data_IF_705065692203
#
_entry.id   IF_705065692203
#
_cell.length_a   1.000
_cell.length_b   1.000
_cell.length_c   1.000
_cell.angle_alpha   90.00
_cell.angle_beta   90.00
_cell.angle_gamma   90.00
#
_symmetry.space_group_name_H-M   'P 1'
#
loop_
_entity.id
_entity.type
_entity.pdbx_description
1 polymer ?
#
# COMPACT_ATOMS: atom_id res chain seq x y z
N UNK A 1 29.42 27.97 -17.43
CA UNK A 1 28.78 27.17 -18.26
C UNK A 1 28.15 26.53 -17.58
N UNK A 2 26.70 26.15 -17.95
CA UNK A 2 25.81 25.07 -17.40
C UNK A 2 25.43 23.93 -17.34
N UNK A 3 26.93 23.22 -17.55
CA UNK A 3 27.04 22.16 -17.15
C UNK A 3 27.39 20.62 -16.53
N UNK A 4 27.37 21.62 -15.48
CA UNK A 4 27.94 20.77 -14.33
C UNK A 4 26.94 21.75 -13.08
N UNK A 5 26.11 19.84 -12.71
CA UNK A 5 25.46 20.18 -11.82
C UNK A 5 25.61 20.57 -10.17
N UNK A 6 26.63 18.92 -10.23
CA UNK A 6 27.41 19.04 -8.98
C UNK A 6 29.00 18.80 -8.93
N UNK A 7 29.72 19.16 -7.86
CA UNK A 7 31.35 19.27 -7.74
C UNK A 7 32.16 18.56 -6.90
N UNK A 8 33.21 17.62 -6.69
CA UNK A 8 33.62 17.68 -5.70
C UNK A 8 32.79 16.54 -5.00
N UNK A 9 32.19 15.33 -5.40
CA UNK A 9 31.21 14.75 -4.64
C UNK A 9 32.46 13.48 -4.59
N UNK A 10 32.41 12.72 -3.46
CA UNK A 10 32.73 11.66 -2.99
C UNK A 10 32.19 9.88 -2.49
N UNK A 11 32.71 9.25 -3.22
CA UNK A 11 31.55 8.14 -3.34
C UNK A 11 33.40 7.07 -2.29
N UNK A 12 32.47 6.21 -1.31
CA UNK A 12 32.94 4.77 -0.34
C UNK A 12 32.83 3.66 -1.52
N UNK A 13 32.07 3.84 -2.81
CA UNK A 13 31.88 2.59 -3.21
C UNK A 13 30.10 2.55 -2.99
N UNK A 14 29.77 1.37 -3.78
CA UNK A 14 28.45 1.01 -4.11
C UNK A 14 27.24 2.12 -4.64
N UNK A 15 27.87 2.97 -5.69
CA UNK A 15 26.82 4.13 -6.23
C UNK A 15 27.29 4.28 -7.44
N UNK A 16 29.20 3.56 -8.17
CA UNK A 16 29.10 3.77 -9.37
C UNK A 16 30.22 2.84 -9.81
N UNK A 17 30.55 3.00 -11.19
CA UNK A 17 31.01 1.76 -11.75
C UNK A 17 31.89 2.22 -12.86
N UNK A 18 33.25 1.87 -13.16
CA UNK A 18 34.07 2.46 -14.24
C UNK A 18 34.86 1.21 -14.80
N UNK A 19 34.99 0.43 -15.81
CA UNK A 19 35.44 -0.66 -16.62
C UNK A 19 34.91 -2.03 -15.85
N UNK A 20 33.84 -1.84 -15.42
CA UNK A 20 33.51 -2.75 -14.80
C UNK A 20 33.72 -3.45 -13.25
N UNK A 21 34.58 -2.30 -12.39
CA UNK A 21 34.74 -2.53 -11.26
C UNK A 21 34.07 -1.19 -10.50
N UNK A 22 34.18 -1.52 -9.10
CA UNK A 22 33.31 -0.19 -8.37
C UNK A 22 34.28 0.95 -8.15
N UNK A 23 33.59 1.93 -8.36
CA UNK A 23 34.52 2.92 -7.86
C UNK A 23 34.63 3.89 -6.79
N UNK A 24 35.80 4.10 -6.24
CA UNK A 24 35.59 5.15 -5.30
C UNK A 24 36.41 6.23 -6.02
N UNK A 25 36.11 7.22 -5.26
CA UNK A 25 37.10 8.14 -4.96
C UNK A 25 36.09 9.45 -5.22
N UNK A 26 36.56 10.88 -6.11
CA UNK A 26 35.75 11.85 -6.65
C UNK A 26 35.19 12.03 -7.08
N UNK A 27 34.17 12.48 -7.51
CA UNK A 27 33.53 12.42 -8.92
C UNK A 27 32.22 14.11 -9.23
N UNK A 28 32.04 14.00 -10.05
CA UNK A 28 31.22 15.45 -10.63
C UNK A 28 30.04 14.90 -11.66
N UNK A 29 28.66 15.28 -10.88
CA UNK A 29 27.49 15.09 -11.82
C UNK A 29 27.19 16.20 -13.01
N UNK A 30 27.14 15.76 -13.99
CA UNK A 30 26.71 17.05 -15.18
C UNK A 30 25.80 16.54 -15.61
N UNK A 31 25.17 17.86 -16.55
CA UNK A 31 23.93 17.71 -17.05
C UNK A 31 23.73 15.77 -18.07
N UNK A 32 25.04 15.25 -18.73
CA UNK A 32 25.68 14.08 -19.69
C UNK A 32 25.79 12.81 -18.36
N UNK A 33 25.71 13.21 -16.88
CA UNK A 33 26.09 11.92 -15.98
C UNK A 33 27.18 12.22 -15.17
N UNK A 34 27.58 11.38 -14.39
CA UNK A 34 28.49 11.88 -13.64
C UNK A 34 30.46 11.21 -14.08
N UNK A 35 31.15 11.84 -13.50
CA UNK A 35 32.38 11.69 -14.11
C UNK A 35 33.29 11.48 -13.07
N UNK A 36 34.39 10.84 -13.01
CA UNK A 36 35.49 10.57 -12.31
C UNK A 36 36.31 12.50 -12.10
N UNK A 37 36.66 12.51 -10.91
CA UNK A 37 37.91 13.46 -10.69
C UNK A 37 36.97 14.24 -9.79
N UNK A 38 38.15 15.33 -9.53
CA UNK A 38 37.62 16.30 -8.18
C UNK A 38 36.83 17.51 -8.81
N UNK A 39 37.42 17.46 -10.04
CA UNK A 39 37.09 18.78 -10.55
C UNK A 39 36.61 18.44 -12.65
N UNK A 40 35.84 18.88 -12.88
CA UNK A 40 35.26 18.20 -13.80
C UNK A 40 36.60 18.51 -15.33
N UNK A 41 37.02 18.01 -15.77
CA UNK A 41 38.07 18.02 -16.75
C UNK A 41 37.95 17.66 -17.85
N UNK A 42 38.46 17.83 -19.19
CA UNK A 42 38.30 17.34 -20.44
C UNK A 42 38.88 15.80 -20.92
N UNK A 43 39.62 15.01 -19.60
CA UNK A 43 40.06 13.99 -19.71
C UNK A 43 39.60 12.94 -18.56
N UNK A 44 38.30 13.16 -18.10
CA UNK A 44 37.68 12.84 -17.06
C UNK A 44 36.74 11.30 -17.89
N UNK A 45 36.75 10.29 -16.84
CA UNK A 45 35.94 8.89 -17.60
C UNK A 45 34.61 8.97 -16.80
N UNK A 46 33.73 8.58 -17.97
CA UNK A 46 32.23 8.91 -17.27
C UNK A 46 32.36 7.45 -16.54
N UNK A 47 31.19 7.76 -15.85
CA UNK A 47 31.10 6.61 -14.20
C UNK A 47 29.48 6.12 -14.75
N UNK A 48 29.42 4.91 -14.67
CA UNK A 48 28.11 3.93 -14.97
C UNK A 48 27.74 4.07 -13.51
N UNK A 49 26.35 4.23 -13.28
CA UNK A 49 25.48 4.02 -12.46
C UNK A 49 25.57 2.34 -11.94
N UNK A 50 26.17 2.28 -11.09
CA UNK A 50 25.56 1.09 -10.73
C UNK A 50 24.04 1.05 -10.11
N UNK A 51 23.51 0.30 -11.12
CA UNK A 51 22.01 -0.25 -10.62
C UNK A 51 22.22 -0.63 -9.33
N UNK A 52 21.57 -0.30 -8.00
CA UNK A 52 21.59 -0.83 -7.21
C UNK A 52 21.09 -2.40 -6.89
N UNK A 53 22.05 -3.27 -6.75
CA UNK A 53 20.89 -4.27 -6.83
C UNK A 53 22.06 -5.56 -5.94
N UNK A 54 23.08 -4.58 -5.65
CA UNK A 54 24.41 -5.09 -4.71
C UNK A 54 24.31 -4.92 -3.27
N UNK A 55 23.26 -4.78 -2.96
CA UNK A 55 23.45 -4.94 -1.28
C UNK A 55 23.81 -6.95 -1.41
N UNK A 56 24.92 -6.86 -0.42
CA UNK A 56 25.83 -8.26 0.28
C UNK A 56 24.00 -9.07 0.79
N UNK A 57 23.24 -8.25 1.28
CA UNK A 57 21.80 -9.41 1.35
C UNK A 57 21.17 -9.50 -0.07
N UNK A 58 21.15 -8.91 -1.05
CA UNK A 58 21.09 -9.72 -2.42
C UNK A 58 21.42 -10.84 -3.05
N UNK A 59 22.81 -10.22 -2.91
CA UNK A 59 23.34 -11.50 -3.43
C UNK A 59 23.55 -12.70 -2.85
N UNK A 60 23.06 -12.60 -1.39
CA UNK A 60 22.90 -14.07 -0.52
C UNK A 60 21.68 -14.34 -0.61
N UNK A 61 20.43 -13.65 -0.76
CA UNK A 61 19.54 -14.22 -1.83
C UNK A 61 19.34 -14.91 -3.03
N UNK A 62 19.65 -13.84 -3.98
CA UNK A 62 20.39 -14.31 -4.99
C UNK A 62 21.03 -15.76 -5.66
N UNK A 63 22.08 -15.92 -4.79
CA UNK A 63 22.85 -17.17 -4.57
C UNK A 63 22.03 -18.08 -3.73
N UNK A 64 21.35 -18.42 -2.71
CA UNK A 64 20.32 -18.96 -2.32
C UNK A 64 19.49 -19.41 -2.87
N UNK A 65 18.64 -18.44 -3.79
CA UNK A 65 17.53 -18.85 -4.77
C UNK A 65 18.29 -19.99 -5.75
N UNK A 66 19.95 -19.18 -6.29
CA UNK A 66 20.44 -20.14 -7.19
C UNK A 66 20.90 -21.56 -6.95
N UNK A 67 21.27 -21.68 -5.63
CA UNK A 67 21.83 -22.98 -4.91
C UNK A 67 20.52 -23.88 -4.71
N UNK A 68 19.75 -23.22 -4.49
CA UNK A 68 18.48 -24.17 -3.67
C UNK A 68 17.47 -24.72 -4.98
N UNK A 69 17.61 -24.25 -5.99
CA UNK A 69 17.08 -24.91 -7.01
C UNK A 69 15.65 -24.46 -7.25
N UNK A 70 15.33 -22.82 -6.80
CA UNK A 70 14.36 -22.60 -6.87
C UNK A 70 13.55 -22.80 -7.88
N UNK A 71 12.83 -23.58 -8.22
CA UNK A 71 12.00 -24.13 -9.80
C UNK A 71 11.40 -22.30 -9.62
N UNK A 72 11.78 -21.74 -11.18
CA UNK A 72 11.26 -21.03 -11.45
C UNK A 72 9.88 -20.95 -11.94
N UNK A 73 9.51 -22.29 -11.83
CA UNK A 73 8.11 -22.82 -12.15
C UNK A 73 6.71 -22.76 -10.73
N UNK A 74 7.70 -22.25 -9.70
CA UNK A 74 6.54 -21.63 -8.55
C UNK A 74 6.16 -21.06 -8.93
N UNK A 75 4.58 -21.17 -9.82
CA UNK A 75 3.22 -20.38 -10.05
C UNK A 75 3.16 -19.97 -8.47
N UNK A 76 3.67 -18.94 -7.63
CA UNK A 76 2.95 -18.01 -6.77
C UNK A 76 1.97 -17.62 -7.33
N UNK A 77 0.84 -18.21 -7.44
CA UNK A 77 -0.46 -17.90 -7.37
C UNK A 77 -0.26 -16.46 -6.73
N UNK A 78 -0.73 -15.36 -8.03
CA UNK A 78 -0.66 -14.13 -7.25
C UNK A 78 -1.82 -14.15 -6.17
N UNK A 79 -1.30 -13.85 -5.08
CA UNK A 79 -1.74 -13.67 -3.65
C UNK A 79 -2.98 -13.19 -3.97
N UNK A 80 -4.63 -13.81 -4.63
CA UNK A 80 -5.96 -13.34 -4.75
C UNK A 80 -6.28 -12.52 -3.65
N UNK A 81 -6.32 -11.10 -3.90
CA UNK A 81 -6.71 -10.22 -3.04
C UNK A 81 -8.26 -10.64 -2.03
N UNK A 82 -7.85 -10.90 -0.71
CA UNK A 82 -9.14 -11.13 -0.17
C UNK A 82 -10.30 -10.63 -0.47
N UNK A 83 -11.55 -11.34 -0.79
CA UNK A 83 -12.32 -10.72 -0.83
C UNK A 83 -12.93 -10.29 -0.11
N UNK A 84 -12.77 -9.12 0.42
CA UNK A 84 -13.60 -8.57 1.53
C UNK A 84 -14.99 -8.07 1.51
N UNK A 85 -16.40 -8.86 2.10
CA UNK A 85 -17.77 -8.89 1.91
C UNK A 85 -17.96 -9.81 2.89
N UNK A 86 -19.34 -9.38 3.50
CA UNK A 86 -20.42 -9.53 4.06
C UNK A 86 -20.10 -10.93 4.37
N UNK A 87 -20.51 -11.32 5.48
CA UNK A 87 -21.10 -12.94 5.40
C UNK A 87 -22.45 -13.16 5.41
N UNK A 88 -23.06 -14.09 5.34
CA UNK A 88 -24.57 -14.74 5.42
C UNK A 88 -25.30 -14.42 6.52
N UNK A 89 -24.51 -14.61 7.67
CA UNK A 89 -24.73 -14.42 9.13
C UNK A 89 -24.48 -12.35 9.39
N UNK A 90 -23.51 -11.85 8.49
CA UNK A 90 -23.57 -10.19 8.56
C UNK A 90 -24.77 -9.59 8.19
N UNK A 91 -25.17 -10.07 7.18
CA UNK A 91 -26.60 -9.62 6.25
C UNK A 91 -27.61 -9.86 7.23
N UNK A 92 -27.85 -10.93 7.83
CA UNK A 92 -28.63 -11.35 8.35
C UNK A 92 -29.02 -10.19 10.03
N UNK A 93 -27.68 -9.65 10.61
CA UNK A 93 -27.43 -8.71 11.38
C UNK A 93 -27.20 -7.43 10.98
N UNK A 94 -27.40 -7.07 9.89
CA UNK A 94 -27.52 -6.08 8.97
C UNK A 94 -26.41 -4.90 8.93
N UNK A 95 -25.14 -5.80 9.68
CA UNK A 95 -23.67 -4.94 9.83
C UNK A 95 -23.09 -6.08 9.76
N UNK A 96 -21.76 -5.66 9.23
CA UNK A 96 -20.30 -5.97 9.29
C UNK A 96 -19.09 -5.26 9.99
N UNK A 97 -18.39 -5.76 10.23
CA UNK A 97 -16.83 -5.27 10.14
C UNK A 97 -16.14 -5.38 9.33
N UNK A 98 -15.19 -3.84 9.13
CA UNK A 98 -14.39 -3.63 8.08
C UNK A 98 -13.11 -3.56 8.75
N UNK A 99 -11.76 -3.77 8.57
CA UNK A 99 -10.49 -3.67 9.13
C UNK A 99 -10.00 -2.85 8.28
N UNK A 100 -9.14 -2.34 8.90
CA UNK A 100 -8.06 -1.09 8.45
C UNK A 100 -7.11 -0.55 9.29
N UNK A 101 -5.43 -0.84 8.71
CA UNK A 101 -4.47 -0.59 9.33
C UNK A 101 -3.75 0.39 8.05
N UNK A 102 -2.70 0.97 9.06
CA UNK A 102 -1.73 1.73 8.46
C UNK A 102 -0.57 1.79 8.85
N UNK A 103 0.30 1.18 7.99
CA UNK A 103 2.18 2.04 8.71
C UNK A 103 2.02 3.23 9.18
N UNK A 104 2.82 3.29 10.67
CA UNK A 104 3.06 4.59 11.24
C UNK A 104 4.41 5.33 10.29
N UNK A 105 5.04 4.81 9.80
CA UNK A 105 6.29 5.22 9.25
C UNK A 105 5.89 5.23 7.82
N UNK A 106 4.95 5.06 7.46
CA UNK A 106 4.74 5.27 5.63
C UNK A 106 4.73 6.78 5.14
N UNK A 107 5.51 7.43 4.29
CA UNK A 107 5.44 8.86 4.00
C UNK A 107 4.00 8.67 2.80
N UNK A 108 3.39 7.87 2.22
CA UNK A 108 2.33 7.48 1.41
C UNK A 108 1.43 7.55 2.26
N UNK A 109 1.11 7.23 3.99
CA UNK A 109 0.06 6.93 4.62
C UNK A 109 -1.21 6.03 3.51
N UNK A 110 -0.74 4.98 3.55
CA UNK A 110 -1.24 4.19 2.43
C UNK A 110 -2.69 3.13 3.81
N UNK A 111 -3.70 3.47 3.26
CA UNK A 111 -4.49 2.45 4.39
C UNK A 111 -4.70 0.76 3.49
N UNK A 112 -4.80 0.09 4.18
CA UNK A 112 -4.79 -1.50 3.89
C UNK A 112 -6.39 -1.93 4.54
N UNK A 113 -7.01 -2.44 3.92
CA UNK A 113 -8.24 -2.88 4.32
C UNK A 113 -7.97 -4.58 3.99
N UNK A 114 -8.08 -5.40 5.46
CA UNK A 114 -7.70 -6.59 5.68
C UNK A 114 -9.00 -7.53 6.28
N UNK A 115 -9.02 -8.78 5.99
CA UNK A 115 -9.87 -9.32 6.52
C UNK A 115 -9.48 -10.01 8.13
N UNK A 116 -10.61 -10.58 8.76
CA UNK A 116 -10.45 -10.81 10.01
C UNK A 116 -9.27 -11.19 10.68
N UNK A 117 -9.09 -12.07 10.20
CA UNK A 117 -7.77 -13.23 10.07
C UNK A 117 -6.31 -12.21 9.78
N UNK A 118 -6.34 -11.71 9.35
CA UNK A 118 -4.92 -11.22 9.08
C UNK A 118 -5.14 -9.77 9.81
N UNK A 119 -6.04 -9.01 10.13
CA UNK A 119 -6.35 -7.98 11.22
C UNK A 119 -5.99 -8.50 12.71
N UNK A 120 -6.02 -9.55 13.31
CA UNK A 120 -5.78 -10.12 14.46
C UNK A 120 -4.39 -10.90 14.30
N UNK A 121 -3.46 -11.12 12.99
CA UNK A 121 -2.23 -11.24 13.04
C UNK A 121 -1.84 -10.05 13.41
N UNK A 122 -2.21 -8.72 12.71
CA UNK A 122 -1.46 -7.65 13.09
C UNK A 122 -1.62 -7.14 14.41
N UNK A 123 -2.75 -7.35 14.87
CA UNK A 123 -3.06 -6.61 16.04
C UNK A 123 -2.68 -7.25 17.46
N UNK A 124 -2.45 -8.50 17.29
CA UNK A 124 -2.10 -9.33 18.49
C UNK A 124 -0.78 -9.61 18.25
N UNK A 125 0.03 -8.99 17.03
CA UNK A 125 1.51 -9.03 17.23
C UNK A 125 2.08 -10.37 16.99
N UNK A 126 0.97 -11.82 16.26
CA UNK A 126 1.54 -13.21 15.54
C UNK A 126 2.30 -12.91 14.41
N UNK A 127 3.02 -13.83 14.19
CA UNK A 127 4.15 -13.71 12.94
C UNK A 127 5.02 -13.40 13.18
N UNK A 128 5.62 -12.37 14.31
CA UNK A 128 6.75 -11.89 13.96
C UNK A 128 6.40 -10.20 13.83
N UNK A 129 4.97 -10.00 13.30
CA UNK A 129 4.47 -8.19 13.40
C UNK A 129 4.72 -7.61 14.58
N UNK A 130 4.71 -6.63 14.57
CA UNK A 130 5.13 -5.95 16.01
C UNK A 130 4.05 -4.75 15.80
N UNK A 131 2.78 -4.92 16.34
CA UNK A 131 1.75 -4.10 16.09
C UNK A 131 1.85 -2.55 16.28
N UNK A 132 2.93 -2.16 17.39
CA UNK A 132 2.92 -0.60 17.69
C UNK A 132 3.79 -0.02 16.33
N UNK A 133 3.99 -0.50 15.36
CA UNK A 133 4.61 -0.03 13.92
C UNK A 133 3.09 0.32 12.84
N UNK A 134 1.63 -0.27 13.56
CA UNK A 134 0.87 0.40 13.05
C UNK A 134 -0.69 1.30 13.60
N UNK A 135 -1.23 1.76 12.70
CA UNK A 135 -2.35 2.45 13.80
C UNK A 135 -3.44 1.13 12.68
N UNK A 136 -4.61 1.06 13.64
CA UNK A 136 -5.67 -0.34 13.52
C UNK A 136 -7.07 0.53 13.69
N UNK A 137 -7.73 0.19 13.03
CA UNK A 137 -9.46 0.43 13.04
C UNK A 137 -10.16 -0.53 12.78
N UNK A 138 -11.54 -0.89 13.49
CA UNK A 138 -12.36 -1.32 13.47
C UNK A 138 -13.70 -0.27 12.66
N UNK A 139 -14.41 -0.47 11.59
CA UNK A 139 -15.67 0.02 11.15
C UNK A 139 -16.76 -0.74 11.21
N UNK A 140 -17.48 -0.45 12.21
CA UNK A 140 -18.85 -1.50 12.35
C UNK A 140 -19.71 -1.02 11.02
N UNK A 141 -19.86 -1.37 9.78
CA UNK A 141 -20.53 -1.14 8.23
C UNK A 141 -21.75 -1.74 8.34
N UNK A 142 -22.93 -0.23 8.22
CA UNK A 142 -24.23 -0.80 8.08
C UNK A 142 -24.19 -1.32 6.78
N UNK A 143 -25.20 -2.42 6.61
CA UNK A 143 -25.71 -2.86 5.34
C UNK A 143 -27.11 -2.76 5.19
N UNK A 144 -28.26 -2.82 6.02
CA UNK A 144 -29.66 -3.38 5.79
C UNK A 144 -30.11 -2.18 6.44
N UNK A 145 -30.76 -1.28 5.71
CA UNK A 145 -32.12 0.09 5.69
C UNK A 145 -31.82 0.50 4.87
N UNK A 146 -32.40 1.66 4.83
CA UNK A 146 -33.01 2.63 4.30
C UNK A 146 -31.36 3.54 3.55
N UNK A 147 -31.65 3.89 2.42
CA UNK A 147 -30.12 4.43 2.09
C UNK A 147 -30.05 5.76 2.58
N UNK A 148 -31.05 6.54 3.44
CA UNK A 148 -30.56 7.54 4.02
C UNK A 148 -31.54 7.67 5.63
N UNK A 149 -31.25 8.80 6.50
CA UNK A 149 -32.13 8.33 7.57
C UNK A 149 -33.24 9.08 7.49
N UNK A 150 -34.17 8.48 7.72
CA UNK A 150 -35.70 8.61 8.09
C UNK A 150 -36.24 9.51 9.28
N UNK A 151 -36.18 10.33 8.75
CA UNK A 151 -36.88 11.61 9.83
C UNK A 151 -38.18 12.13 9.76
N UNK A 152 -38.91 12.20 11.03
CA UNK A 152 -40.09 12.97 11.57
C UNK A 152 -40.14 13.27 12.77
N UNK A 153 -40.31 15.00 12.72
CA UNK A 153 -40.47 15.98 13.77
C UNK A 153 -39.24 16.17 14.03
N UNK A 154 -38.02 16.15 13.09
CA UNK A 154 -36.76 16.02 13.65
C UNK A 154 -36.02 15.48 13.98
N UNK A 155 -36.61 13.91 14.56
CA UNK A 155 -35.62 13.33 14.52
C UNK A 155 -35.64 11.80 14.16
N UNK A 156 -34.05 11.23 14.06
CA UNK A 156 -34.37 9.84 13.18
C UNK A 156 -35.26 8.86 13.32
N UNK A 157 -36.14 8.49 12.89
CA UNK A 157 -36.74 7.18 13.57
C UNK A 157 -36.27 6.02 12.48
N UNK A 158 -35.70 5.97 11.38
CA UNK A 158 -34.81 4.77 10.92
C UNK A 158 -33.67 5.39 10.27
N UNK A 159 -32.45 4.67 11.14
CA UNK A 159 -31.11 5.45 10.59
C UNK A 159 -30.68 4.57 9.34
N UNK A 160 -30.66 5.82 8.29
CA UNK A 160 -30.26 4.92 7.00
C UNK A 160 -28.97 4.54 6.55
N UNK A 161 -28.22 3.57 5.92
CA UNK A 161 -27.15 2.91 5.69
C UNK A 161 -25.82 4.22 5.52
N UNK A 162 -26.25 5.01 4.50
CA UNK A 162 -25.37 5.77 3.91
C UNK A 162 -24.97 6.88 5.04
N UNK A 163 -26.34 7.60 6.02
CA UNK A 163 -25.66 8.63 7.07
C UNK A 163 -25.08 7.65 7.89
N UNK A 164 -25.06 6.56 8.57
CA UNK A 164 -24.83 5.65 9.44
C UNK A 164 -23.57 5.51 9.04
N UNK A 165 -23.05 4.86 8.11
CA UNK A 165 -21.66 4.62 7.32
C UNK A 165 -20.37 6.17 7.24
N UNK A 166 -21.43 7.59 7.48
CA UNK A 166 -20.63 8.53 7.18
C UNK A 166 -20.18 8.77 8.46
N UNK A 167 -21.12 8.92 9.49
CA UNK A 167 -21.08 9.11 10.39
C UNK A 167 -19.72 8.54 11.38
N UNK A 168 -20.07 6.86 11.46
CA UNK A 168 -18.78 6.04 11.42
C UNK A 168 -17.32 6.71 10.92
N UNK A 169 -17.46 6.77 9.73
CA UNK A 169 -16.36 6.80 9.04
C UNK A 169 -15.75 8.49 9.54
N UNK A 170 -16.27 9.39 9.14
CA UNK A 170 -15.88 10.47 9.88
C UNK A 170 -15.28 10.32 10.99
N UNK A 171 -15.51 9.77 12.41
CA UNK A 171 -15.71 9.60 13.77
C UNK A 171 -13.61 8.82 14.09
N UNK A 172 -13.65 7.26 13.35
CA UNK A 172 -12.68 7.00 12.65
C UNK A 172 -11.56 7.34 12.10
N UNK A 173 -11.85 8.28 11.05
CA UNK A 173 -10.41 8.98 10.11
C UNK A 173 -9.58 9.73 10.61
N UNK A 174 -10.63 9.93 12.24
CA UNK A 174 -9.87 11.33 13.20
C UNK A 174 -7.94 10.07 13.48
N UNK A 175 -8.55 8.10 13.47
CA UNK A 175 -7.85 7.72 13.80
C UNK A 175 -6.37 7.38 12.50
N UNK A 176 -6.89 7.33 11.56
CA UNK A 176 -6.54 6.97 9.96
C UNK A 176 -6.13 7.86 9.41
N UNK A 177 -5.11 8.79 9.05
CA UNK A 177 -5.37 9.81 7.95
C UNK A 177 -5.27 9.08 6.47
N UNK A 178 -6.22 9.53 5.61
CA UNK A 178 -6.26 9.23 4.37
C UNK A 178 -7.91 8.01 3.91
N UNK A 179 -8.53 7.51 5.19
CA UNK A 179 -9.43 6.70 5.25
C UNK A 179 -10.60 7.22 4.73
N UNK A 180 -11.34 8.69 5.07
CA UNK A 180 -11.79 9.18 4.73
C UNK A 180 -12.41 9.30 2.98
N UNK A 181 -10.90 9.73 2.66
CA UNK A 181 -10.69 9.95 1.00
C UNK A 181 -11.19 8.92 0.36
N UNK A 182 -10.52 7.56 1.02
CA UNK A 182 -10.79 6.18 0.26
C UNK A 182 -12.51 5.61 0.20
N UNK A 183 -13.27 5.76 1.02
CA UNK A 183 -14.48 5.03 1.78
C UNK A 183 -15.57 6.52 1.56
N UNK A 184 -15.13 7.48 1.09
CA UNK A 184 -16.76 8.60 1.08
C UNK A 184 -17.58 8.40 0.00
N UNK A 185 -16.98 7.59 -1.24
CA UNK A 185 -17.75 7.53 -2.11
C UNK A 185 -18.18 6.36 -2.14
N UNK A 186 -17.82 5.55 -1.33
CA UNK A 186 -18.29 3.92 -1.10
C UNK A 186 -19.30 3.55 -0.21
N UNK A 187 -20.10 4.28 0.27
CA UNK A 187 -21.11 4.54 1.77
C UNK A 187 -21.87 3.29 1.74
N UNK A 188 -22.62 3.40 0.42
CA UNK A 188 -23.35 2.32 0.12
C UNK A 188 -23.09 0.79 0.05
N UNK A 189 -21.88 0.66 -0.29
CA UNK A 189 -21.17 -0.87 -0.66
C UNK A 189 -21.55 -2.12 0.22
N UNK A 190 -21.50 -3.11 -0.13
CA UNK A 190 -22.24 -3.89 0.71
C UNK A 190 -23.72 -3.84 1.07
N UNK A 191 -24.23 -2.92 0.62
CA UNK A 191 -25.58 -2.85 1.31
C UNK A 191 -26.46 -3.66 0.18
N UNK A 192 -27.71 -3.94 0.85
CA UNK A 192 -29.08 -4.40 -0.33
C UNK A 192 -29.50 -4.09 -1.25
N UNK A 193 -28.53 -2.50 -1.76
CA UNK A 193 -29.44 -1.62 -3.00
C UNK A 193 -27.83 -1.96 -4.09
N UNK A 194 -26.74 -2.07 -3.21
CA UNK A 194 -25.16 -2.86 -4.05
C UNK A 194 -25.70 -4.25 -4.52
N UNK A 195 -26.12 -5.17 -3.82
CA UNK A 195 -26.26 -6.75 -3.72
C UNK A 195 -27.56 -6.70 -5.30
N UNK A 196 -28.40 -6.22 -4.82
CA UNK A 196 -29.60 -6.14 -6.02
C UNK A 196 -29.15 -5.62 -7.45
N UNK A 197 -28.18 -4.31 -7.42
CA UNK A 197 -27.48 -4.00 -8.78
C UNK A 197 -25.95 -5.34 -9.70
N UNK A 198 -25.47 -5.49 -8.50
CA UNK A 198 -24.72 -6.63 -9.16
C UNK A 198 -25.37 -8.15 -9.51
N UNK A 199 -26.32 -8.38 -9.16
CA UNK A 199 -27.40 -9.10 -9.73
C UNK A 199 -28.03 -9.14 -10.91
N UNK A 200 -28.22 -7.74 -11.01
CA UNK A 200 -28.90 -7.30 -12.45
C UNK A 200 -28.25 -7.04 -13.60
N UNK A 201 -26.47 -7.12 -13.42
CA UNK A 201 -25.50 -7.13 -13.90
C UNK A 201 -25.17 -8.28 -14.84
N UNK A 202 -25.57 -9.50 -13.82
CA UNK A 202 -25.34 -10.89 -14.34
C UNK A 202 -26.09 -11.51 -15.49
N UNK A 203 -27.52 -10.79 -15.63
CA UNK A 203 -28.88 -11.68 -16.80
C UNK A 203 -28.71 -10.69 -18.09
N UNK A 204 -27.53 -10.36 -18.56
CA UNK A 204 -27.35 -9.68 -19.94
C UNK A 204 -26.14 -10.24 -20.59
N UNK A 205 -25.73 -11.71 -20.35
CA UNK A 205 -25.04 -12.26 -21.37
C UNK A 205 -25.92 -13.94 -21.30
N UNK A 206 -26.85 -13.69 -22.25
CA UNK A 206 -27.12 -14.81 -23.31
C UNK A 206 -27.35 -13.94 -24.79
#
# INVERSE_FOLDING_TARGET
>A
PSYIKRQNQYTKGGEYMIEGEEYIGYYNITVRGPYTGRVYADKEQPLFVLKTVFNEQSQIYTGLAEGIGYATDLDFDDPTPAVIAPSKDDIKRGFFNRYFIQKRNDKRARVYELDKDQYSTVSDGTAGINPSLFKSVVLRWKILGPEFDIKSGGLIITPGVSDTNARTLLEKSKLIKGLYILLKNRLTRFSSYDINNSNSNTDIEL
#
